data_IF_060457076192
#
_entry.id   IF_060457076192
#
_cell.length_a   1.000
_cell.length_b   1.000
_cell.length_c   1.000
_cell.angle_alpha   90.00
_cell.angle_beta   90.00
_cell.angle_gamma   90.00
#
_symmetry.space_group_name_H-M   'P 1'
#
loop_
_entity.id
_entity.type
_entity.pdbx_description
1 polymer ?
#
# COMPACT_ATOMS: atom_id res chain seq x y z
N UNK A 1 163.46 16.93 7.51
CA UNK A 1 163.73 16.67 6.34
C UNK A 1 163.00 15.36 6.15
N UNK A 2 162.24 15.44 5.14
CA UNK A 2 161.48 13.97 5.25
C UNK A 2 162.48 13.25 4.16
N UNK A 3 162.74 12.55 5.00
CA UNK A 3 163.63 11.00 3.89
C UNK A 3 162.34 9.99 3.60
N UNK A 4 162.01 10.09 2.55
CA UNK A 4 160.95 9.07 1.81
C UNK A 4 161.89 7.91 2.05
N UNK A 5 161.99 6.58 2.56
CA UNK A 5 162.55 5.26 2.45
C UNK A 5 161.87 4.81 1.16
N UNK A 6 162.89 4.26 0.59
CA UNK A 6 162.79 3.40 -0.43
C UNK A 6 161.96 2.21 -0.14
N UNK A 7 160.82 1.54 -0.77
CA UNK A 7 160.31 0.30 -0.49
C UNK A 7 161.27 -1.00 -0.14
N UNK A 8 162.33 -0.79 -1.24
CA UNK A 8 163.73 -1.67 -1.43
C UNK A 8 164.56 -2.03 -0.33
N UNK A 9 164.68 -0.56 -0.01
CA UNK A 9 165.82 -0.76 1.10
C UNK A 9 165.11 -0.57 2.35
N UNK A 10 163.51 -0.62 2.24
CA UNK A 10 162.44 -1.10 3.83
C UNK A 10 162.99 -2.32 3.36
N UNK A 11 162.53 -3.45 2.27
CA UNK A 11 162.51 -4.58 2.55
C UNK A 11 163.51 -5.29 2.37
N UNK A 12 164.97 -4.59 2.17
CA UNK A 12 165.99 -5.64 2.16
C UNK A 12 166.57 -5.11 3.98
N UNK A 13 166.62 -4.26 4.51
CA UNK A 13 166.45 -4.30 5.77
C UNK A 13 165.52 -5.46 6.48
N UNK A 14 164.09 -4.93 6.09
CA UNK A 14 163.63 -6.82 6.71
C UNK A 14 163.90 -7.72 6.20
N UNK A 15 164.71 -8.17 5.42
CA UNK A 15 164.84 -9.52 4.73
C UNK A 15 166.32 -9.49 5.45
N UNK A 16 167.26 -8.18 5.61
CA UNK A 16 168.41 -8.66 6.20
C UNK A 16 168.02 -9.56 7.88
N UNK A 17 167.04 -8.27 8.46
CA UNK A 17 166.79 -8.92 9.96
C UNK A 17 165.90 -10.34 9.95
N UNK A 18 165.20 -10.21 9.04
CA UNK A 18 164.98 -11.87 8.89
C UNK A 18 165.84 -13.16 8.32
N UNK A 19 166.88 -12.89 7.77
CA UNK A 19 167.90 -14.08 7.16
C UNK A 19 169.07 -13.88 8.83
N UNK A 20 169.11 -12.97 9.52
CA UNK A 20 169.69 -13.07 10.37
C UNK A 20 168.77 -13.54 11.49
N UNK A 21 167.77 -14.57 11.48
CA UNK A 21 167.11 -15.13 12.49
C UNK A 21 165.99 -14.04 13.59
N UNK A 22 166.28 -12.96 13.51
CA UNK A 22 165.18 -11.96 14.26
C UNK A 22 164.16 -11.47 13.44
N UNK A 23 162.71 -11.34 13.92
CA UNK A 23 161.17 -10.88 13.29
C UNK A 23 161.73 -9.36 13.26
N UNK A 24 161.41 -8.71 12.13
CA UNK A 24 161.66 -7.44 11.64
C UNK A 24 160.59 -6.61 12.32
N UNK A 25 160.57 -5.91 13.78
CA UNK A 25 159.59 -5.34 14.54
C UNK A 25 159.90 -3.57 13.94
N UNK A 26 158.89 -2.83 13.74
CA UNK A 26 159.13 -1.56 13.65
C UNK A 26 160.00 -0.95 14.14
N UNK A 27 160.24 -1.06 15.43
CA UNK A 27 161.41 -0.36 16.01
C UNK A 27 162.47 -1.01 15.88
N UNK A 28 163.25 -2.25 15.59
CA UNK A 28 164.24 -2.35 15.18
C UNK A 28 164.45 -1.76 13.82
N UNK A 29 163.84 -1.90 12.61
CA UNK A 29 163.75 -1.18 11.39
C UNK A 29 163.41 0.84 11.71
N UNK A 30 163.16 1.11 12.44
CA UNK A 30 163.01 2.51 12.99
C UNK A 30 164.83 2.88 13.41
N UNK A 31 165.56 1.83 13.93
CA UNK A 31 166.98 1.82 14.09
C UNK A 31 167.27 1.93 13.38
N UNK A 32 167.21 0.76 12.24
CA UNK A 32 168.60 0.73 11.07
C UNK A 32 167.95 1.99 9.58
N UNK A 33 166.90 2.05 9.59
CA UNK A 33 166.69 2.90 8.30
C UNK A 33 166.49 4.65 8.89
N UNK A 34 166.13 4.77 10.02
CA UNK A 34 165.76 6.00 10.83
C UNK A 34 164.62 6.55 9.96
N UNK A 35 163.61 6.07 10.37
CA UNK A 35 162.43 6.26 9.00
C UNK A 35 161.10 6.24 10.23
N UNK A 36 159.51 6.89 10.02
CA UNK A 36 158.80 7.47 10.79
C UNK A 36 157.79 6.25 11.07
N UNK A 37 157.44 5.78 12.62
CA UNK A 37 156.69 4.54 12.62
C UNK A 37 155.46 3.86 12.20
N UNK A 38 154.65 5.25 11.64
CA UNK A 38 153.24 4.45 11.15
C UNK A 38 153.85 4.10 9.86
N UNK A 39 154.30 5.39 8.56
CA UNK A 39 154.97 4.54 7.47
C UNK A 39 155.37 3.22 7.79
N UNK A 40 156.47 2.95 8.68
CA UNK A 40 157.06 1.54 8.94
C UNK A 40 156.09 0.65 9.48
N UNK A 41 155.21 1.06 10.05
CA UNK A 41 154.08 -0.53 10.51
C UNK A 41 152.88 -0.27 9.32
N UNK A 42 152.58 0.49 8.49
CA UNK A 42 152.06 0.17 7.06
C UNK A 42 152.85 -0.40 6.03
N UNK A 43 153.95 -0.36 5.99
CA UNK A 43 154.71 -1.29 5.29
C UNK A 43 155.09 -2.62 5.55
N UNK A 44 155.28 -2.36 6.93
CA UNK A 44 155.77 -3.95 7.55
C UNK A 44 154.50 -5.15 7.56
N UNK A 45 153.34 -4.25 7.93
CA UNK A 45 151.74 -4.86 7.33
C UNK A 45 151.90 -5.39 6.11
N UNK A 46 152.19 -5.24 5.17
CA UNK A 46 151.86 -5.05 3.71
C UNK A 46 153.40 -6.01 3.33
N UNK A 47 154.39 -5.70 4.23
CA UNK A 47 155.51 -6.69 3.80
C UNK A 47 155.24 -8.03 4.72
N UNK A 48 154.40 -8.16 5.41
CA UNK A 48 153.75 -9.45 6.29
C UNK A 48 152.76 -10.15 5.16
N UNK A 49 152.43 -9.24 4.28
CA UNK A 49 150.80 -9.88 3.31
C UNK A 49 151.76 -10.65 2.18
N UNK A 50 152.79 -9.40 1.68
CA UNK A 50 153.55 -10.44 0.26
C UNK A 50 154.52 -10.32 1.06
N UNK A 51 154.92 -11.39 2.44
CA UNK A 51 156.20 -12.01 2.65
C UNK A 51 155.60 -13.92 2.06
N UNK A 52 154.42 -14.09 1.90
CA UNK A 52 154.95 -15.43 1.37
C UNK A 52 155.49 -15.49 -0.23
N UNK A 53 155.07 -14.45 -0.79
CA UNK A 53 155.50 -14.26 -2.05
C UNK A 53 156.92 -13.88 -2.62
N UNK A 54 157.26 -13.48 -1.16
CA UNK A 54 158.80 -12.57 -1.62
C UNK A 54 159.68 -14.49 -0.37
N UNK A 55 158.84 -15.03 -0.06
CA UNK A 55 160.07 -16.17 0.54
C UNK A 55 159.72 -17.08 -0.40
N UNK A 56 159.04 -17.04 -1.69
CA UNK A 56 159.44 -18.09 -2.98
C UNK A 56 161.00 -17.73 -3.91
N UNK A 57 161.72 -16.50 -3.76
CA UNK A 57 162.37 -16.15 -4.11
C UNK A 57 164.00 -16.04 -3.12
N UNK A 58 163.79 -16.00 -1.70
CA UNK A 58 164.77 -16.50 -1.04
C UNK A 58 165.23 -18.68 -1.41
N UNK A 59 164.41 -19.08 -2.31
CA UNK A 59 164.45 -20.75 -2.75
C UNK A 59 165.85 -20.69 -3.27
N UNK A 60 166.33 -20.00 -3.47
CA UNK A 60 168.19 -19.85 -4.03
C UNK A 60 169.01 -19.53 -3.42
N UNK A 61 169.02 -19.05 -2.38
CA UNK A 61 170.06 -18.41 -1.49
C UNK A 61 169.76 -19.09 -0.29
N UNK A 62 170.09 -20.03 -0.17
CA UNK A 62 169.47 -20.37 1.41
C UNK A 62 170.54 -19.96 2.32
N UNK A 63 170.08 -19.59 3.40
CA UNK A 63 171.40 -18.68 4.83
C UNK A 63 172.03 -19.72 4.85
N UNK A 64 173.81 -19.99 4.42
CA UNK A 64 174.38 -20.73 4.99
C UNK A 64 174.82 -20.73 6.21
N UNK A 65 174.51 -21.44 7.37
CA UNK A 65 174.56 -21.77 8.54
C UNK A 65 176.34 -21.97 8.72
N UNK A 66 176.99 -21.28 9.09
CA UNK A 66 178.40 -20.66 9.21
C UNK A 66 178.62 -22.55 10.18
N UNK A 67 179.61 -23.32 10.18
CA UNK A 67 180.48 -24.36 10.75
C UNK A 67 179.39 -25.93 11.25
N UNK A 68 178.21 -25.72 10.35
CA UNK A 68 177.79 -26.72 10.20
C UNK A 68 178.19 -27.97 8.87
N UNK A 69 178.73 -29.47 8.97
CA UNK A 69 178.54 -30.09 7.82
C UNK A 69 177.75 -30.18 7.07
N UNK A 70 177.99 -29.74 5.77
CA UNK A 70 177.09 -29.82 4.36
C UNK A 70 176.20 -30.51 4.33
N UNK A 71 175.81 -31.99 4.93
CA UNK A 71 174.89 -32.76 5.36
C UNK A 71 174.10 -32.11 6.12
N UNK A 72 174.44 -31.81 7.07
CA UNK A 72 173.02 -31.01 8.42
C UNK A 72 172.92 -29.93 7.28
N UNK A 73 173.28 -28.88 6.92
CA UNK A 73 172.76 -27.84 6.61
C UNK A 73 171.92 -27.85 5.33
N UNK A 74 171.78 -28.98 4.47
CA UNK A 74 171.37 -29.38 3.60
C UNK A 74 169.49 -30.24 3.90
N UNK A 75 169.89 -30.83 5.24
CA UNK A 75 168.99 -31.33 6.09
C UNK A 75 168.23 -29.89 6.66
N UNK A 76 168.53 -29.09 7.58
CA UNK A 76 167.71 -27.93 7.67
C UNK A 76 167.13 -26.97 6.41
N UNK A 77 168.11 -26.97 5.35
CA UNK A 77 167.08 -26.23 4.26
C UNK A 77 166.23 -27.14 4.20
N UNK A 78 166.33 -28.31 4.15
CA UNK A 78 165.06 -29.38 3.59
C UNK A 78 163.29 -29.35 4.42
N UNK A 79 164.17 -29.01 5.74
CA UNK A 79 162.79 -28.74 7.21
C UNK A 79 162.29 -27.32 7.29
N UNK A 80 162.92 -26.44 6.11
CA UNK A 80 162.35 -25.24 6.33
C UNK A 80 161.87 -25.09 5.03
N UNK A 81 161.71 -25.68 3.96
CA UNK A 81 161.13 -25.60 2.77
C UNK A 81 159.73 -26.59 3.25
N UNK A 82 159.92 -27.50 3.73
CA UNK A 82 159.43 -28.27 4.37
C UNK A 82 157.99 -28.15 4.97
N UNK A 83 158.35 -26.71 5.96
CA UNK A 83 157.56 -25.56 7.42
C UNK A 83 157.01 -24.94 6.52
N UNK A 84 157.55 -24.57 5.42
CA UNK A 84 157.05 -22.89 4.81
C UNK A 84 156.12 -23.92 3.90
N UNK A 85 156.14 -24.92 3.00
CA UNK A 85 154.69 -25.67 2.26
C UNK A 85 153.90 -26.06 3.49
N UNK A 86 154.51 -26.51 4.26
CA UNK A 86 152.85 -26.81 5.09
C UNK A 86 152.49 -25.06 5.94
N UNK A 87 152.80 -24.62 6.14
CA UNK A 87 152.49 -23.07 6.38
C UNK A 87 151.53 -22.77 5.45
N UNK A 88 152.16 -22.92 4.40
CA UNK A 88 151.24 -22.32 3.32
C UNK A 88 149.83 -23.01 2.92
N UNK A 89 150.08 -24.80 2.84
CA UNK A 89 149.09 -25.27 2.88
C UNK A 89 147.80 -25.19 3.97
N UNK A 90 148.49 -25.02 5.12
CA UNK A 90 147.44 -24.57 6.35
C UNK A 90 146.50 -23.26 6.14
N UNK A 91 147.51 -22.70 5.26
CA UNK A 91 146.90 -21.16 5.19
C UNK A 91 145.68 -21.40 4.26
N UNK A 92 145.85 -22.14 2.82
CA UNK A 92 145.59 -22.18 1.87
C UNK A 92 143.91 -22.67 2.64
N UNK A 93 144.06 -24.01 3.13
CA UNK A 93 143.02 -24.64 3.87
C UNK A 93 141.94 -23.54 4.82
N UNK A 94 142.77 -22.65 5.35
CA UNK A 94 141.79 -22.06 6.71
C UNK A 94 140.77 -21.19 5.51
N UNK A 95 141.67 -20.15 4.56
CA UNK A 95 141.13 -19.55 3.20
C UNK A 95 139.82 -20.36 3.09
N UNK A 96 139.98 -21.38 2.73
CA UNK A 96 139.08 -21.86 1.83
C UNK A 96 138.15 -22.66 2.81
N UNK A 97 138.08 -23.05 4.30
CA UNK A 97 137.07 -23.13 5.11
C UNK A 97 136.68 -21.68 5.57
N UNK A 98 137.14 -21.04 5.75
CA UNK A 98 136.69 -19.55 6.13
C UNK A 98 135.38 -19.37 4.71
N UNK A 99 136.22 -19.27 3.95
CA UNK A 99 135.11 -18.87 2.30
C UNK A 99 134.06 -19.81 2.64
N UNK A 100 133.99 -21.21 2.52
CA UNK A 100 132.85 -22.24 2.94
C UNK A 100 132.14 -21.85 3.81
N UNK A 101 132.16 -21.58 5.03
CA UNK A 101 131.85 -21.34 6.26
C UNK A 101 130.70 -20.04 6.07
N UNK A 102 131.34 -19.03 5.46
CA UNK A 102 130.51 -17.52 4.90
C UNK A 102 129.88 -18.16 3.77
N UNK A 103 129.83 -19.03 3.11
CA UNK A 103 129.10 -19.36 1.75
C UNK A 103 127.94 -20.19 2.58
N UNK A 104 128.12 -21.19 3.32
CA UNK A 104 126.92 -21.49 3.99
C UNK A 104 126.09 -20.62 4.83
N UNK A 105 126.87 -19.68 5.80
CA UNK A 105 126.26 -18.81 6.35
C UNK A 105 125.19 -18.08 5.50
N UNK A 106 125.88 -17.57 4.55
CA UNK A 106 124.88 -16.83 3.72
C UNK A 106 123.62 -17.62 2.83
N UNK A 107 123.95 -19.02 2.52
CA UNK A 107 122.59 -19.83 2.43
C UNK A 107 121.64 -19.82 3.04
N UNK A 108 122.24 -19.93 4.29
CA UNK A 108 120.89 -20.25 5.63
C UNK A 108 120.22 -18.89 5.80
N UNK A 109 120.88 -17.83 5.70
CA UNK A 109 120.57 -16.61 6.03
C UNK A 109 119.18 -15.99 4.99
N UNK A 110 119.58 -16.84 3.52
CA UNK A 110 118.96 -16.76 2.15
C UNK A 110 117.37 -17.66 2.15
N UNK A 111 118.19 -18.60 3.09
CA UNK A 111 116.85 -19.73 3.54
C UNK A 111 116.12 -19.51 4.50
N UNK A 112 115.95 -18.75 5.52
CA UNK A 112 115.73 -17.82 6.06
C UNK A 112 114.46 -17.09 6.03
N UNK A 113 115.27 -16.08 5.07
CA UNK A 113 114.43 -15.11 4.12
C UNK A 113 113.63 -15.42 3.75
N UNK A 114 113.45 -16.64 2.93
CA UNK A 114 113.03 -17.18 1.89
C UNK A 114 111.50 -17.79 2.75
N UNK A 115 111.82 -18.38 3.84
CA UNK A 115 110.81 -18.65 4.42
C UNK A 115 110.03 -17.83 4.96
N UNK A 116 110.91 -16.86 5.61
CA UNK A 116 110.29 -15.52 6.18
C UNK A 116 109.04 -14.77 5.17
N UNK A 117 110.09 -14.14 3.91
CA UNK A 117 108.75 -14.01 2.80
C UNK A 117 107.69 -14.90 2.48
N UNK A 118 107.56 -16.66 2.84
CA UNK A 118 106.63 -16.90 2.52
C UNK A 118 105.34 -17.06 3.33
N UNK A 119 105.81 -17.14 4.72
CA UNK A 119 104.79 -16.78 5.77
C UNK A 119 104.86 -15.39 6.08
N UNK A 120 105.43 -14.28 5.32
CA UNK A 120 104.93 -13.14 5.31
C UNK A 120 103.71 -13.46 3.94
N UNK A 121 104.08 -14.17 2.77
CA UNK A 121 102.68 -13.86 1.31
C UNK A 121 101.17 -14.54 2.25
N UNK A 122 102.14 -15.67 2.66
CA UNK A 122 100.79 -16.33 3.20
C UNK A 122 99.84 -15.62 4.04
N UNK A 123 100.33 -14.72 5.49
CA UNK A 123 99.68 -14.13 6.07
C UNK A 123 99.33 -13.21 5.25
N UNK A 124 99.65 -12.18 4.29
CA UNK A 124 99.45 -11.27 2.78
C UNK A 124 97.65 -11.72 2.71
N UNK A 125 98.21 -13.09 2.37
CA UNK A 125 96.80 -13.30 1.38
C UNK A 125 95.72 -13.87 2.14
N UNK A 126 95.93 -14.28 3.39
CA UNK A 126 94.60 -14.44 4.46
C UNK A 126 94.47 -13.28 5.18
N UNK A 127 94.96 -12.02 5.27
CA UNK A 127 94.41 -10.77 5.31
C UNK A 127 93.56 -10.41 4.31
N UNK A 128 93.70 -10.74 2.95
CA UNK A 128 93.17 -10.03 1.92
C UNK A 128 92.08 -10.81 2.08
N UNK A 129 91.58 -12.00 1.94
CA UNK A 129 90.90 -12.75 2.42
C UNK A 129 89.72 -12.50 3.28
N UNK A 130 90.43 -12.20 4.88
CA UNK A 130 89.44 -11.91 5.53
C UNK A 130 88.86 -10.36 5.50
N UNK A 131 89.57 -9.50 4.48
CA UNK A 131 89.33 -8.17 4.08
C UNK A 131 87.61 -8.52 3.11
N UNK A 132 88.48 -9.55 2.37
CA UNK A 132 86.83 -9.44 1.83
C UNK A 132 85.82 -10.12 2.36
N UNK A 133 85.90 -10.89 2.91
CA UNK A 133 84.83 -11.55 3.60
C UNK A 133 84.19 -10.74 4.51
N UNK A 134 85.14 -9.77 4.86
CA UNK A 134 84.33 -8.57 6.26
C UNK A 134 83.65 -7.48 5.19
N UNK A 135 83.98 -7.39 4.03
CA UNK A 135 83.31 -6.53 2.92
C UNK A 135 81.85 -7.23 2.32
N UNK A 136 81.84 -8.28 2.33
CA UNK A 136 80.79 -9.34 1.88
C UNK A 136 79.86 -9.30 3.02
N UNK A 137 80.48 -9.32 4.17
CA UNK A 137 79.47 -9.56 5.82
C UNK A 137 78.82 -8.22 5.93
N UNK A 138 79.75 -7.04 5.77
CA UNK A 138 79.47 -5.95 5.84
C UNK A 138 77.91 -5.09 4.69
N UNK A 139 78.38 -5.80 3.49
CA UNK A 139 77.38 -5.82 2.89
C UNK A 139 75.94 -6.57 2.76
N UNK A 140 76.03 -7.52 3.30
CA UNK A 140 75.02 -8.39 3.48
C UNK A 140 74.13 -7.99 5.08
N UNK A 141 74.59 -6.91 6.05
CA UNK A 141 74.56 -6.60 6.99
C UNK A 141 73.39 -5.35 6.57
N UNK A 142 74.23 -4.51 5.79
CA UNK A 142 73.29 -3.42 5.05
C UNK A 142 72.43 -3.88 4.30
N UNK A 143 72.24 -5.05 3.36
CA UNK A 143 70.41 -5.49 2.65
C UNK A 143 69.87 -5.85 3.62
N UNK A 144 70.26 -6.42 4.75
CA UNK A 144 69.23 -6.78 5.64
C UNK A 144 69.07 -5.56 6.38
N UNK A 145 69.29 -4.95 6.83
CA UNK A 145 69.06 -3.19 7.48
C UNK A 145 67.77 -2.63 6.69
N UNK A 146 68.23 -2.14 5.36
CA UNK A 146 67.44 -2.32 3.92
C UNK A 146 65.86 -3.01 3.91
N UNK A 147 66.44 -4.30 4.34
CA UNK A 147 65.26 -4.98 4.05
C UNK A 147 63.94 -4.84 5.87
N UNK A 148 64.63 -4.83 6.84
CA UNK A 148 64.41 -4.46 7.82
C UNK A 148 63.67 -3.04 7.94
N UNK A 149 64.41 -1.94 7.18
CA UNK A 149 63.35 -0.63 6.70
C UNK A 149 62.14 -0.88 6.43
N UNK A 150 62.25 -1.70 5.13
CA UNK A 150 60.98 -2.04 3.75
C UNK A 150 59.68 -2.46 5.44
N UNK A 151 60.39 -3.44 5.50
CA UNK A 151 59.10 -4.28 6.37
C UNK A 151 58.59 -3.35 7.47
N UNK A 152 59.27 -2.65 8.02
CA UNK A 152 58.75 -1.74 8.99
C UNK A 152 57.82 -0.59 8.58
N UNK A 153 58.20 -0.15 7.26
CA UNK A 153 57.25 1.01 6.35
C UNK A 153 55.62 -0.14 6.03
N UNK A 154 56.28 -1.34 5.34
CA UNK A 154 55.01 -2.15 4.87
C UNK A 154 53.95 -2.13 6.35
N UNK A 155 54.74 -3.02 7.84
CA UNK A 155 54.20 -3.36 8.65
C UNK A 155 52.89 -1.83 8.89
N UNK A 156 54.06 -0.53 9.20
CA UNK A 156 53.01 0.77 9.20
C UNK A 156 51.99 0.35 8.53
N UNK A 157 51.91 0.89 6.97
CA UNK A 157 50.97 0.97 6.69
C UNK A 157 50.19 -0.12 6.00
N UNK A 158 50.47 -1.23 6.45
CA UNK A 158 49.21 -2.19 6.60
C UNK A 158 48.47 -2.33 7.92
N UNK A 159 49.23 -1.63 8.82
CA UNK A 159 48.29 -1.34 10.21
C UNK A 159 47.29 -0.19 10.08
N UNK A 160 47.58 0.76 9.16
CA UNK A 160 46.75 2.35 8.74
C UNK A 160 45.38 1.55 8.17
N UNK A 161 45.90 0.88 7.04
CA UNK A 161 45.03 0.16 5.94
C UNK A 161 43.63 -0.51 7.00
N UNK A 162 44.75 -1.47 7.67
CA UNK A 162 43.57 -2.09 8.72
C UNK A 162 42.43 -1.26 9.45
N UNK A 163 43.57 -0.24 10.20
CA UNK A 163 42.44 0.65 10.98
C UNK A 163 41.52 1.52 10.36
N UNK A 164 41.94 2.05 9.06
CA UNK A 164 40.55 2.38 8.05
C UNK A 164 39.49 1.54 7.81
N UNK A 165 39.83 0.51 7.49
CA UNK A 165 38.70 -0.92 7.18
C UNK A 165 38.13 -1.00 8.10
N UNK A 166 38.89 -1.61 9.72
CA UNK A 166 38.17 -1.03 10.82
C UNK A 166 36.79 -0.04 11.24
N UNK A 167 37.36 1.41 10.72
CA UNK A 167 36.26 2.38 10.41
C UNK A 167 35.53 2.24 9.72
N UNK A 168 35.29 1.78 8.32
CA UNK A 168 34.70 1.57 7.66
C UNK A 168 33.62 0.31 7.91
N UNK A 169 34.06 -0.63 8.79
CA UNK A 169 33.18 -1.93 9.38
C UNK A 169 31.96 -1.14 10.06
N UNK A 170 32.84 -0.25 10.64
CA UNK A 170 32.48 0.30 12.13
C UNK A 170 30.86 1.22 11.69
N UNK A 171 31.42 1.96 10.46
CA UNK A 171 30.23 2.88 9.81
C UNK A 171 29.28 1.98 9.32
N UNK A 172 29.70 1.36 7.96
CA UNK A 172 28.53 -0.03 7.59
C UNK A 172 27.45 -0.52 8.62
N UNK A 173 27.82 -0.96 10.06
CA UNK A 173 27.47 -1.78 11.01
C UNK A 173 26.54 -0.47 11.99
N UNK A 174 26.46 0.82 11.57
CA UNK A 174 26.18 1.55 12.40
C UNK A 174 24.98 1.99 11.03
N UNK A 175 25.43 2.08 9.76
CA UNK A 175 24.33 2.39 9.08
C UNK A 175 23.14 1.22 8.69
N UNK A 176 23.50 -0.02 8.78
CA UNK A 176 22.97 -1.28 9.15
C UNK A 176 22.09 -1.45 10.34
N UNK A 177 22.13 -0.72 11.20
CA UNK A 177 22.29 -0.87 12.54
C UNK A 177 20.39 0.48 12.98
N UNK A 178 20.95 1.65 11.83
CA UNK A 178 20.00 2.56 11.72
C UNK A 178 18.88 1.86 10.46
N UNK A 179 19.49 1.25 9.41
CA UNK A 179 18.16 0.90 8.48
C UNK A 179 17.19 -0.26 9.21
N UNK A 180 17.75 -0.77 9.47
CA UNK A 180 17.35 -1.71 10.78
C UNK A 180 16.08 -1.65 11.36
N UNK A 181 16.28 -0.43 12.48
CA UNK A 181 15.55 0.90 13.07
C UNK A 181 14.41 1.14 12.33
N UNK A 182 14.83 1.69 10.93
CA UNK A 182 14.09 2.62 10.25
C UNK A 182 12.47 1.76 9.46
N UNK A 183 13.31 0.48 9.14
CA UNK A 183 12.25 -0.85 8.72
C UNK A 183 11.38 -1.20 9.72
N UNK A 184 11.68 -1.21 11.40
CA UNK A 184 11.25 -1.38 11.96
C UNK A 184 10.10 -0.91 12.29
N UNK A 185 10.21 0.27 12.62
CA UNK A 185 9.40 2.02 12.94
C UNK A 185 8.48 1.65 11.42
N UNK A 186 8.60 1.87 10.68
CA UNK A 186 8.02 1.48 9.19
C UNK A 186 7.10 0.64 9.11
N UNK A 187 7.89 -0.62 10.00
CA UNK A 187 6.60 -1.59 9.43
C UNK A 187 5.45 -1.37 10.58
N UNK A 188 5.60 -1.27 12.22
CA UNK A 188 5.09 -0.18 13.05
C UNK A 188 3.78 0.42 12.58
N UNK A 189 4.61 1.45 11.96
CA UNK A 189 3.48 2.52 11.68
C UNK A 189 2.52 2.05 10.65
N UNK A 190 3.12 1.46 9.09
CA UNK A 190 2.39 0.41 8.45
C UNK A 190 1.26 -0.44 9.32
N UNK A 191 1.28 -0.97 10.12
CA UNK A 191 0.84 -2.21 10.39
C UNK A 191 -0.83 -1.15 11.62
N UNK A 192 0.09 0.11 12.28
CA UNK A 192 -1.12 0.69 12.88
C UNK A 192 -2.14 1.57 12.29
N UNK A 193 -1.35 2.16 10.74
CA UNK A 193 -2.71 2.07 9.29
C UNK A 193 -3.30 1.16 9.20
N UNK A 194 -3.10 -0.15 8.79
CA UNK A 194 -4.08 -1.49 8.87
C UNK A 194 -5.23 -1.36 9.44
N UNK A 195 -4.78 -1.46 10.93
CA UNK A 195 -5.28 -1.75 12.01
C UNK A 195 -6.36 -0.23 12.05
N UNK A 196 -5.98 0.93 11.93
CA UNK A 196 -6.48 2.20 11.70
C UNK A 196 -7.85 2.43 10.79
N UNK A 197 -7.36 1.50 9.46
CA UNK A 197 -8.08 1.82 8.25
C UNK A 197 -9.22 0.25 8.14
N UNK A 198 -8.74 -0.79 8.98
CA UNK A 198 -9.64 -1.45 9.70
C UNK A 198 -10.91 -1.41 10.55
N UNK A 199 -10.64 -0.63 11.27
CA UNK A 199 -11.37 0.17 12.26
C UNK A 199 -12.35 0.97 11.46
N UNK A 200 -11.69 1.68 10.79
CA UNK A 200 -12.45 2.71 10.04
C UNK A 200 -13.76 2.08 9.08
N UNK A 201 -13.02 1.11 8.50
CA UNK A 201 -14.13 0.66 7.60
C UNK A 201 -15.33 -0.12 8.13
N UNK A 202 -15.21 -1.01 9.22
CA UNK A 202 -16.02 -1.51 9.97
C UNK A 202 -16.54 -0.52 10.61
N UNK A 203 -16.30 0.86 11.13
CA UNK A 203 -17.70 2.26 11.22
C UNK A 203 -18.27 2.43 10.59
N UNK A 204 -17.73 2.17 9.17
CA UNK A 204 -18.32 2.60 8.16
C UNK A 204 -19.26 1.64 7.36
N UNK A 205 -19.20 0.45 7.62
CA UNK A 205 -20.49 -0.79 7.67
C UNK A 205 -20.83 -0.60 8.43
N UNK A 206 -20.92 -0.40 9.55
CA UNK A 206 -21.85 -0.47 10.96
C UNK A 206 -22.45 0.86 10.10
N UNK A 207 -22.77 2.33 10.16
CA UNK A 207 -23.29 3.40 10.02
C UNK A 207 -24.13 2.80 8.63
N UNK A 208 -23.74 1.99 7.81
CA UNK A 208 -24.82 1.95 6.66
C UNK A 208 -25.25 0.97 6.81
N UNK A 209 -25.27 0.16 7.41
CA UNK A 209 -26.14 -0.77 8.49
C UNK A 209 -27.32 -0.50 9.44
N UNK A 210 -26.93 0.39 10.32
CA UNK A 210 -27.82 1.23 10.94
C UNK A 210 -29.12 1.96 10.01
N UNK A 211 -28.45 2.53 8.59
CA UNK A 211 -29.40 3.42 7.96
C UNK A 211 -30.25 2.57 7.07
N UNK A 212 -29.48 1.47 6.98
CA UNK A 212 -30.13 0.25 5.71
C UNK A 212 -31.60 -0.20 7.06
N UNK A 213 -30.89 -0.37 8.25
CA UNK A 213 -32.26 -0.77 9.43
C UNK A 213 -33.20 0.57 8.96
N UNK A 214 -32.78 2.12 9.50
CA UNK A 214 -33.19 2.74 9.48
C UNK A 214 -34.58 3.08 8.18
N UNK A 215 -34.33 2.62 6.93
CA UNK A 215 -34.99 3.06 5.56
C UNK A 215 -36.00 1.57 5.77
N UNK A 216 -35.45 0.92 5.98
CA UNK A 216 -36.29 -0.55 5.96
C UNK A 216 -37.24 -0.64 6.98
N UNK A 217 -37.30 -0.31 8.55
CA UNK A 217 -37.96 0.39 9.23
C UNK A 217 -39.29 1.43 8.43
N UNK A 218 -38.76 2.24 7.98
CA UNK A 218 -39.33 3.34 7.10
C UNK A 218 -40.81 3.45 6.14
N UNK A 219 -39.93 2.23 5.28
CA UNK A 219 -40.63 1.30 4.52
C UNK A 219 -41.57 0.74 4.35
N UNK A 220 -41.44 -0.08 5.82
CA UNK A 220 -42.72 -0.94 6.40
C UNK A 220 -43.39 -0.20 7.05
N UNK A 221 -43.38 0.96 7.52
CA UNK A 221 -44.22 1.72 7.99
C UNK A 221 -45.45 2.63 7.31
N UNK A 222 -44.47 3.07 5.70
CA UNK A 222 -45.33 3.63 4.92
C UNK A 222 -45.65 2.51 4.15
N UNK A 223 -45.58 1.36 3.93
CA UNK A 223 -45.95 0.05 3.58
C UNK A 223 -47.49 -0.45 4.17
N UNK A 224 -47.69 0.24 5.34
CA UNK A 224 -48.41 -0.23 6.61
C UNK A 224 -49.34 0.79 6.39
N UNK A 225 -49.16 2.35 6.09
CA UNK A 225 -49.95 3.23 5.94
C UNK A 225 -50.82 3.47 4.74
N UNK A 226 -50.13 2.60 3.64
CA UNK A 226 -50.42 2.58 2.27
C UNK A 226 -51.34 1.48 2.48
N UNK A 227 -51.48 0.47 2.63
CA UNK A 227 -52.49 -0.69 3.10
C UNK A 227 -53.46 -0.34 3.71
N UNK A 228 -53.30 0.50 4.70
CA UNK A 228 -54.53 1.36 5.78
C UNK A 228 -55.32 2.14 4.91
N UNK A 229 -54.87 2.92 4.16
CA UNK A 229 -55.76 3.65 3.05
C UNK A 229 -56.24 2.89 2.12
N UNK A 230 -55.30 2.57 1.35
CA UNK A 230 -56.07 0.93 0.60
C UNK A 230 -57.74 0.49 1.21
N UNK A 231 -56.81 -0.30 1.95
CA UNK A 231 -58.40 -0.95 2.79
C UNK A 231 -59.40 0.42 3.01
N UNK A 232 -59.44 1.34 3.80
CA UNK A 232 -59.94 2.21 3.86
C UNK A 232 -61.11 2.85 2.67
N UNK A 233 -59.68 3.26 1.45
CA UNK A 233 -60.79 3.61 0.03
C UNK A 233 -61.48 2.81 -0.59
N UNK A 234 -61.04 1.37 -0.16
CA UNK A 234 -61.59 0.29 -0.91
C UNK A 234 -63.29 0.07 0.45
N UNK A 235 -63.29 0.37 0.97
CA UNK A 235 -64.38 0.67 2.16
C UNK A 235 -65.21 1.78 1.26
N UNK A 236 -65.06 2.56 1.15
CA UNK A 236 -65.24 3.80 0.68
C UNK A 236 -66.10 3.62 -0.49
N UNK A 237 -65.07 3.35 -1.48
CA UNK A 237 -66.08 2.71 -2.54
C UNK A 237 -67.43 2.03 -2.76
N UNK A 238 -66.99 0.57 -1.98
CA UNK A 238 -68.20 -0.03 -1.99
C UNK A 238 -69.71 0.63 -1.03
N UNK A 239 -69.24 1.67 0.09
CA UNK A 239 -70.55 2.30 0.11
C UNK A 239 -71.00 3.02 -0.78
N UNK A 240 -69.75 3.73 -1.28
CA UNK A 240 -70.45 4.77 -2.56
C UNK A 240 -71.39 3.91 -3.81
N UNK A 241 -70.67 2.34 -4.08
CA UNK A 241 -71.51 1.57 -4.67
C UNK A 241 -72.92 1.60 -4.43
N UNK A 242 -73.05 1.22 -2.91
CA UNK A 242 -74.20 0.61 -2.35
C UNK A 242 -75.42 1.93 -2.62
N UNK A 243 -74.77 3.20 -2.06
CA UNK A 243 -75.33 4.51 -1.81
C UNK A 243 -76.26 4.57 -3.59
N UNK A 244 -75.00 4.54 -4.54
CA UNK A 244 -75.55 4.43 -6.06
C UNK A 244 -76.63 3.54 -6.55
N UNK A 245 -76.12 1.98 -5.85
CA UNK A 245 -77.68 1.03 -6.47
C UNK A 245 -78.79 1.22 -5.86
N UNK A 246 -78.83 2.39 -4.37
CA UNK A 246 -80.41 2.41 -3.39
C UNK A 246 -80.65 3.67 -4.65
N UNK A 247 -80.11 4.71 -4.97
CA UNK A 247 -80.48 5.83 -5.90
C UNK A 247 -80.89 5.44 -6.93
N UNK A 248 -80.19 4.59 -7.60
CA UNK A 248 -80.80 3.90 -8.54
C UNK A 248 -82.39 2.96 -8.48
N UNK A 249 -82.51 2.13 -7.70
CA UNK A 249 -83.84 2.11 -7.55
C UNK A 249 -84.57 2.84 -7.00
N UNK A 250 -84.29 3.69 -6.58
CA UNK A 250 -85.36 4.62 -5.98
C UNK A 250 -85.81 5.64 -7.03
N UNK A 251 -84.64 5.87 -8.16
CA UNK A 251 -85.07 6.79 -9.26
C UNK A 251 -85.76 5.53 -9.90
N UNK A 252 -85.88 4.52 -10.67
CA UNK A 252 -86.56 3.63 -11.57
C UNK A 252 -87.93 3.66 -11.04
N UNK A 253 -88.42 3.42 -9.38
CA UNK A 253 -89.20 3.43 -8.70
C UNK A 253 -90.08 4.68 -8.86
N UNK A 254 -89.20 5.75 -9.06
CA UNK A 254 -90.22 7.57 -9.42
C UNK A 254 -90.74 7.03 -10.96
N UNK A 255 -89.06 6.90 -11.73
CA UNK A 255 -90.04 6.84 -13.25
C UNK A 255 -90.91 6.00 -13.65
N UNK A 256 -91.41 4.22 -12.82
CA UNK A 256 -92.33 3.67 -12.73
C UNK A 256 -93.43 4.35 -12.07
N UNK A 257 -93.64 5.18 -11.07
CA UNK A 257 -94.62 5.76 -10.35
C UNK A 257 -95.01 7.03 -11.69
N UNK A 258 -93.87 7.88 -12.07
CA UNK A 258 -94.55 8.58 -12.94
C UNK A 258 -95.26 8.19 -14.34
N UNK A 259 -94.79 7.17 -14.83
CA UNK A 259 -95.52 6.27 -16.12
C UNK A 259 -96.57 6.16 -15.63
N UNK A 260 -96.65 5.26 -14.04
CA UNK A 260 -98.24 4.91 -13.92
C UNK A 260 -99.08 6.42 -13.87
N UNK A 261 -98.85 7.20 -13.12
CA UNK A 261 -99.15 8.69 -12.72
C UNK A 261 -99.70 9.36 -14.16
N UNK A 262 -98.67 9.35 -15.37
CA UNK A 262 -99.13 9.41 -16.66
C UNK A 262 -100.30 9.30 -17.54
N UNK A 263 -100.19 7.21 -17.20
CA UNK A 263 -101.19 6.69 -17.71
C UNK A 263 -102.86 6.58 -16.77
N UNK A 264 -102.89 7.20 -15.90
CA UNK A 264 -104.15 7.94 -15.53
C UNK A 264 -104.87 9.19 -15.21
N UNK A 265 -103.72 10.37 -16.05
CA UNK A 265 -103.97 11.17 -16.16
C UNK A 265 -104.31 10.94 -18.09
N UNK A 266 -103.76 10.17 -18.70
CA UNK A 266 -104.44 9.82 -19.71
C UNK A 266 -105.84 9.08 -19.60
N UNK A 267 -106.08 8.52 -18.90
CA UNK A 267 -107.22 7.56 -18.77
C UNK A 267 -108.34 9.15 -17.74
N UNK A 268 -108.10 9.94 -17.30
CA UNK A 268 -108.78 10.61 -16.89
C UNK A 268 -109.16 12.38 -18.09
N UNK A 269 -108.18 11.99 -18.71
CA UNK A 269 -108.13 13.15 -20.06
C UNK A 269 -109.47 12.16 -20.93
N UNK A 270 -109.09 10.91 -21.34
CA UNK A 270 -110.52 10.15 -22.34
C UNK A 270 -111.74 9.81 -21.25
N UNK A 271 -111.82 10.32 -20.30
CA UNK A 271 -112.73 10.20 -19.62
C UNK A 271 -113.63 11.44 -19.28
N UNK A 272 -113.19 12.34 -19.09
CA UNK A 272 -113.31 13.76 -18.92
C UNK A 272 -114.00 14.09 -20.47
N UNK A 273 -113.27 13.91 -21.65
CA UNK A 273 -113.52 13.95 -23.37
C UNK A 273 -114.80 13.16 -23.08
N UNK A 274 -114.97 12.18 -22.91
CA UNK A 274 -116.59 11.57 -22.73
C UNK A 274 -117.53 11.74 -22.04
N UNK A 275 -116.80 12.29 -20.48
CA UNK A 275 -118.06 12.88 -19.71
C UNK A 275 -118.93 14.12 -20.17
N UNK A 276 -117.62 14.87 -21.33
CA UNK A 276 -118.43 16.61 -21.15
C UNK A 276 -119.19 15.86 -22.66
N UNK A 277 -118.85 15.03 -23.38
CA UNK A 277 -119.80 14.81 -24.37
C UNK A 277 -121.11 14.15 -24.17
N UNK A 278 -120.85 13.18 -23.26
CA UNK A 278 -122.09 12.71 -22.64
C UNK A 278 -123.01 13.81 -22.16
N UNK A 279 -122.63 14.81 -21.06
CA UNK A 279 -123.07 16.22 -20.47
C UNK A 279 -123.91 16.92 -21.54
N UNK A 280 -122.74 16.84 -22.85
CA UNK A 280 -123.78 17.91 -24.26
C UNK A 280 -124.89 17.32 -24.57
N UNK A 281 -124.64 15.71 -24.57
CA UNK A 281 -126.10 14.78 -25.62
C UNK A 281 -127.09 15.06 -24.55
N UNK A 282 -126.92 14.82 -22.98
CA UNK A 282 -127.90 14.79 -21.85
C UNK A 282 -128.31 16.28 -22.26
N UNK A 283 -127.47 17.25 -22.02
CA UNK A 283 -128.21 18.61 -22.45
C UNK A 283 -129.30 18.57 -23.57
N UNK A 284 -128.47 18.39 -24.41
CA UNK A 284 -129.50 18.55 -25.54
C UNK A 284 -130.98 17.74 -25.86
N UNK A 285 -130.91 16.50 -25.33
CA UNK A 285 -131.65 15.88 -25.10
C UNK A 285 -133.06 16.73 -24.14
N UNK A 286 -132.25 17.22 -22.60
CA UNK A 286 -133.08 17.73 -21.45
C UNK A 286 -133.74 19.07 -22.37
N UNK A 287 -133.02 20.02 -23.25
CA UNK A 287 -133.65 20.85 -24.33
C UNK A 287 -134.54 20.29 -24.89
N UNK A 288 -134.43 19.18 -25.79
CA UNK A 288 -135.60 18.80 -26.45
C UNK A 288 -136.64 18.55 -25.78
N UNK A 289 -136.70 17.70 -24.65
CA UNK A 289 -137.73 17.49 -23.40
C UNK A 289 -138.76 18.90 -22.93
N UNK A 290 -137.35 19.52 -22.81
CA UNK A 290 -137.97 21.11 -22.30
C UNK A 290 -138.94 22.01 -23.13
N UNK A 291 -138.63 21.97 -24.32
CA UNK A 291 -139.37 22.26 -25.51
C UNK A 291 -140.57 21.36 -25.74
N UNK A 292 -140.44 20.00 -25.70
CA UNK A 292 -142.03 19.16 -25.49
C UNK A 292 -142.93 19.73 -24.58
N UNK A 293 -142.35 19.72 -23.45
CA UNK A 293 -142.73 20.11 -21.93
C UNK A 293 -143.93 21.68 -22.02
N UNK A 294 -142.71 22.26 -22.61
CA UNK A 294 -143.65 24.17 -22.66
C UNK A 294 -144.70 23.64 -24.28
N UNK A 295 -144.53 22.43 -25.10
CA UNK A 295 -145.57 22.52 -26.25
C UNK A 295 -146.65 21.96 -25.46
N UNK A 296 -146.37 20.68 -24.07
CA UNK A 296 -147.95 20.60 -23.44
C UNK A 296 -148.94 21.46 -22.55
N UNK A 297 -147.88 22.29 -22.05
CA UNK A 297 -148.34 23.05 -21.38
C UNK A 297 -148.92 24.67 -22.39
N UNK A 298 -149.07 24.94 -23.20
CA UNK A 298 -148.93 25.94 -24.39
C UNK A 298 -150.77 25.33 -24.68
N UNK A 299 -150.69 23.49 -24.81
CA UNK A 299 -151.46 22.78 -24.88
C UNK A 299 -153.02 22.86 -23.74
N UNK A 300 -152.30 22.42 -22.79
CA UNK A 300 -153.01 22.13 -21.68
C UNK A 300 -153.43 23.79 -21.34
N UNK A 301 -152.95 25.14 -21.45
CA UNK A 301 -153.74 26.38 -21.32
C UNK A 301 -155.03 26.73 -22.40
N UNK A 302 -154.63 26.11 -23.49
CA UNK A 302 -155.80 26.21 -24.79
C UNK A 302 -156.71 25.15 -24.40
N UNK A 303 -156.73 24.57 -23.81
CA UNK A 303 -158.01 23.51 -23.66
C UNK A 303 -158.73 23.67 -21.66
N UNK A 304 -157.57 24.77 -21.06
CA UNK A 304 -158.36 25.36 -19.94
C UNK A 304 -159.41 26.45 -20.19
N UNK A 305 -159.28 27.08 -21.07
CA UNK A 305 -160.04 27.94 -21.70
C UNK A 305 -161.27 27.78 -22.49
N UNK A 306 -161.07 26.12 -23.54
CA UNK A 306 -162.08 25.49 -24.00
C UNK A 306 -163.49 25.37 -23.05
N UNK A 307 -162.69 24.80 -21.98
CA UNK A 307 -163.13 24.24 -20.54
C UNK A 307 -163.97 25.06 -20.15
N UNK A 308 -163.44 26.59 -19.82
CA UNK A 308 -163.89 27.54 -19.65
C UNK A 308 -165.03 28.17 -19.95
N UNK A 309 -164.81 28.11 -21.41
CA UNK A 309 -166.27 28.63 -22.53
C UNK A 309 -167.07 27.49 -22.53
N UNK A 310 -167.20 26.35 -22.18
CA UNK A 310 -168.34 24.97 -22.50
C UNK A 310 -168.80 25.53 -20.90
N UNK A 311 -168.21 25.46 -19.99
CA UNK A 311 -168.65 25.73 -18.29
C UNK A 311 -169.20 27.03 -18.29
N UNK A 312 -169.21 27.74 -19.11
CA UNK A 312 -170.23 29.29 -18.72
C UNK A 312 -171.43 29.35 -20.28
N UNK A 313 -171.71 28.70 -20.72
CA UNK A 313 -172.36 27.76 -21.48
C UNK A 313 -173.44 26.87 -21.03
N UNK A 314 -172.44 25.84 -20.08
CA UNK A 314 -173.60 24.55 -19.30
C UNK A 314 -174.13 25.46 -17.83
N UNK A 315 -173.55 26.30 -17.60
CA UNK A 315 -174.73 27.61 -16.07
C UNK A 315 -175.47 28.29 -16.90
N UNK A 316 -175.30 28.59 -17.80
CA UNK A 316 -176.83 29.38 -18.47
C UNK A 316 -177.61 28.46 -19.18
N UNK A 317 -177.86 27.21 -19.67
CA UNK A 317 -178.20 26.31 -19.20
C UNK A 317 -179.34 25.69 -18.51
N UNK A 318 -178.14 25.64 -17.65
CA UNK A 318 -178.65 25.20 -16.25
C UNK A 318 -179.76 26.50 -15.42
N UNK A 319 -179.45 27.25 -15.52
CA UNK A 319 -180.51 28.32 -15.42
C UNK A 319 -181.38 28.51 -15.39
N UNK A 320 -181.88 28.46 -17.22
CA UNK A 320 -183.12 28.16 -18.17
C UNK A 320 -183.88 26.73 -17.67
N UNK A 321 -182.81 26.05 -17.53
CA UNK A 321 -183.85 25.16 -16.68
C UNK A 321 -184.47 24.90 -15.81
N UNK A 322 -183.67 25.31 -14.19
CA UNK A 322 -184.31 25.83 -13.65
C UNK A 322 -185.50 26.72 -13.38
N UNK A 323 -185.35 27.29 -13.92
CA UNK A 323 -186.56 28.58 -14.03
C UNK A 323 -188.18 27.25 -14.65
N UNK A 324 -187.63 26.68 -15.65
CA UNK A 324 -188.75 26.25 -16.15
C UNK A 324 -189.25 24.68 -15.13
N UNK A 325 -188.49 24.13 -14.43
CA UNK A 325 -188.53 23.24 -13.19
C UNK A 325 -189.96 24.16 -12.31
N UNK A 326 -189.34 25.23 -11.74
CA UNK A 326 -189.81 25.74 -10.59
C UNK A 326 -191.60 26.22 -10.80
N UNK A 327 -191.84 27.23 -12.46
CA UNK A 327 -193.01 26.78 -12.77
C UNK A 327 -194.21 25.46 -12.83
N UNK A 328 -193.26 24.39 -12.96
CA UNK A 328 -193.90 23.13 -13.02
C UNK A 328 -194.61 22.48 -11.42
N UNK A 329 -194.10 23.22 -10.65
CA UNK A 329 -193.91 23.15 -9.26
C UNK A 329 -194.77 23.51 -8.90
N UNK A 330 -195.23 24.94 -9.22
CA UNK A 330 -196.43 25.60 -9.51
C UNK A 330 -197.78 25.29 -9.52
N UNK A 331 -197.56 24.60 -10.30
CA UNK A 331 -199.19 24.07 -11.21
C UNK A 331 -199.13 22.58 -10.63
N UNK A 332 -198.02 21.71 -10.27
CA UNK A 332 -198.14 20.49 -8.99
C UNK A 332 -199.57 20.50 -8.10
N UNK A 333 -198.89 22.03 -7.40
CA UNK A 333 -199.31 22.02 -6.32
C UNK A 333 -200.99 22.49 -6.11
N UNK A 334 -201.16 23.15 -6.91
CA UNK A 334 -202.67 23.35 -7.11
C UNK A 334 -203.80 22.42 -7.71
N UNK A 335 -202.76 21.49 -8.32
CA UNK A 335 -203.77 20.45 -8.26
C UNK A 335 -203.89 19.21 -7.54
N UNK A 336 -202.97 19.30 -6.79
CA UNK A 336 -202.78 18.77 -5.41
C UNK A 336 -204.04 19.13 -4.51
N UNK A 337 -204.64 20.57 -4.13
CA UNK A 337 -205.41 20.89 -3.63
C UNK A 337 -206.59 20.69 -4.58
N UNK A 338 -207.08 20.52 -5.35
CA UNK A 338 -208.27 20.02 -6.45
C UNK A 338 -208.32 18.71 -6.06
N UNK A 339 -207.64 17.66 -6.18
CA UNK A 339 -208.11 16.37 -5.13
C UNK A 339 -208.12 16.14 -3.98
N UNK A 340 -207.70 16.91 -2.95
CA UNK A 340 -208.15 16.81 -1.22
C UNK A 340 -209.68 16.99 -1.52
N UNK A 341 -209.96 18.09 -2.36
CA UNK A 341 -211.59 18.59 -1.97
C UNK A 341 -212.54 17.47 -2.46
N UNK A 342 -211.88 16.72 -3.77
CA UNK A 342 -213.20 15.55 -4.23
C UNK A 342 -212.94 14.97 -3.38
N UNK A 343 -211.79 13.94 -2.88
CA UNK A 343 -211.44 13.01 -1.64
C UNK A 343 -212.50 13.31 -0.33
N UNK A 344 -213.01 14.19 -0.01
CA UNK A 344 -213.62 14.85 0.96
C UNK A 344 -215.79 15.00 0.96
N UNK A 345 -215.85 14.76 -0.80
CA UNK A 345 -216.94 14.52 -0.87
C UNK A 345 -217.05 12.99 -0.80
N UNK A 346 -216.29 12.38 -1.31
CA UNK A 346 -216.58 10.23 -1.37
C UNK A 346 -216.86 10.05 -0.22
N UNK A 347 -215.93 10.47 0.99
CA UNK A 347 -216.11 9.89 1.92
C UNK A 347 -217.24 10.31 2.79
N UNK A 348 -217.97 11.04 2.76
CA UNK A 348 -219.24 11.41 3.18
C UNK A 348 -220.55 11.28 2.37
N UNK A 349 -219.90 10.00 1.34
CA UNK A 349 -221.06 9.72 0.13
C UNK A 349 -221.24 8.42 1.28
N UNK A 350 -220.24 7.62 1.27
CA UNK A 350 -219.75 6.17 2.12
C UNK A 350 -220.47 6.09 3.38
N UNK A 351 -220.57 6.97 4.26
CA UNK A 351 -221.38 6.60 5.17
C UNK A 351 -222.47 6.98 5.15
N UNK A 352 -223.50 7.53 4.30
CA UNK A 352 -224.63 7.81 4.05
C UNK A 352 -225.20 5.88 3.68
N UNK A 353 -224.53 5.61 2.83
CA UNK A 353 -224.66 4.21 2.56
C UNK A 353 -224.60 3.02 3.78
N UNK A 354 -223.58 3.15 4.58
CA UNK A 354 -223.53 2.38 6.11
C UNK A 354 -224.83 2.87 6.61
N UNK A 355 -225.51 4.17 6.86
CA UNK A 355 -226.76 4.28 7.70
C UNK A 355 -227.86 3.50 7.43
N UNK A 356 -227.82 2.99 6.49
CA UNK A 356 -229.39 2.15 5.24
C UNK A 356 -229.00 0.98 5.26
N UNK A 357 -227.74 0.29 5.59
CA UNK A 357 -227.57 -1.43 5.31
C UNK A 357 -227.99 -1.70 6.82
N UNK A 358 -227.74 -0.92 8.02
CA UNK A 358 -228.12 -1.60 9.25
C UNK A 358 -229.26 -0.89 9.61
N UNK A 359 -230.42 -0.76 8.91
CA UNK A 359 -231.54 -0.33 9.18
C UNK A 359 -232.55 -1.42 8.75
N UNK A 360 -232.23 -1.99 7.67
CA UNK A 360 -232.04 -2.93 6.71
C UNK A 360 -231.78 -4.50 7.71
N UNK A 361 -230.82 -4.36 9.26
CA UNK A 361 -230.72 -5.57 9.94
C UNK A 361 -231.82 -5.54 10.95
N UNK A 362 -232.20 -4.49 11.27
CA UNK A 362 -233.26 -4.24 12.43
C UNK A 362 -234.18 -4.92 12.03
N UNK A 363 -234.91 -4.86 10.71
CA UNK A 363 -236.19 -5.76 10.13
C UNK A 363 -236.27 -7.22 9.57
N UNK A 364 -235.13 -7.64 9.88
CA UNK A 364 -234.82 -9.14 9.90
C UNK A 364 -235.13 -10.04 10.98
N UNK A 365 -234.74 -9.83 12.41
CA UNK A 365 -234.79 -10.61 13.54
C UNK A 365 -236.21 -10.49 13.90
N UNK A 366 -237.03 -9.83 13.64
CA UNK A 366 -238.28 -9.98 13.99
C UNK A 366 -238.93 -10.89 13.65
N UNK A 367 -239.04 -11.69 13.06
CA UNK A 367 -239.08 -13.18 12.39
C UNK A 367 -238.45 -14.40 12.89
N UNK A 368 -237.91 -14.24 14.08
CA UNK A 368 -237.46 -16.00 14.73
C UNK A 368 -237.33 -15.68 16.45
#
# INVERSE_FOLDING_TARGET
MNSQISTEEFNKAADTMLLAGTAPTVDALAVEIEGDRQQLETMLNRWWQLLPDRMRLFNDDAPLVPDLPSSLAKSVQSLWHQAVQEAQSALSHDKHYHNLATEEAQRHAETELKKAHGVQAEQDQRYRELQQLIGEEKHHTQALEAEISVLKINLATATTEQKTEEQRRENTDQELTLLQKKLDDSKHTFDQRVKDEQRHSLEQVAKAEADTRYYRNSLEKLRDECGRKESALTKDIHNLQAVIAKKDVKLDTLTNQIKSLESELKRFKTEGTHSVRERSKLSGSLLSEQNRSKRLEDKVAELTEEVKRSNQKQLSTSNEAARRENTLRGQLKDKNEEVMRTNARMVSMEKKIAAHEEEVRRLRSRLS
#
